data_IF_352942983875
#
_entry.id   IF_352942983875
#
_cell.length_a   1.000
_cell.length_b   1.000
_cell.length_c   1.000
_cell.angle_alpha   90.00
_cell.angle_beta   90.00
_cell.angle_gamma   90.00
#
_symmetry.space_group_name_H-M   'P 1'
#
loop_
_entity.id
_entity.type
_entity.pdbx_description
1 polymer ?
#
# COMPACT_ATOMS: atom_id res chain seq x y z
N UNK A 1 9.36 -53.70 27.60
CA UNK A 1 9.51 -52.70 27.47
C UNK A 1 10.19 -51.64 28.05
N UNK A 2 11.74 -51.08 27.01
CA UNK A 2 12.42 -50.55 27.53
C UNK A 2 12.02 -49.43 27.68
N UNK A 3 12.80 -48.05 28.10
CA UNK A 3 12.16 -46.96 28.37
C UNK A 3 12.90 -45.94 27.47
N UNK A 4 12.55 -45.30 26.77
CA UNK A 4 12.28 -44.06 26.08
C UNK A 4 13.60 -42.99 26.90
N UNK A 5 15.04 -42.72 26.72
CA UNK A 5 15.51 -42.14 27.01
C UNK A 5 16.23 -41.02 26.31
N UNK A 6 15.30 -41.01 25.14
CA UNK A 6 15.47 -39.83 24.37
C UNK A 6 14.64 -38.45 24.97
N UNK A 7 13.79 -38.71 25.88
CA UNK A 7 13.40 -37.60 26.97
C UNK A 7 14.84 -36.85 27.72
N UNK A 8 15.90 -37.79 28.08
CA UNK A 8 16.37 -37.14 28.68
C UNK A 8 17.88 -36.27 28.08
N UNK A 9 17.76 -35.99 26.43
CA UNK A 9 18.71 -34.92 26.09
C UNK A 9 17.71 -33.64 25.77
N UNK A 10 16.51 -33.57 25.84
CA UNK A 10 15.85 -32.54 25.73
C UNK A 10 15.92 -30.91 26.75
N UNK A 11 16.23 -31.52 28.09
CA UNK A 11 16.62 -30.21 28.88
C UNK A 11 18.50 -29.44 28.68
N UNK A 12 18.81 -30.24 27.69
CA UNK A 12 20.44 -29.64 27.39
C UNK A 12 20.10 -29.08 25.62
N UNK A 13 19.18 -29.72 24.96
CA UNK A 13 19.16 -29.03 23.88
C UNK A 13 18.16 -27.76 23.97
N UNK A 14 16.93 -27.99 24.97
CA UNK A 14 16.37 -26.62 24.85
C UNK A 14 17.26 -25.34 25.68
N UNK A 15 18.29 -25.56 26.36
CA UNK A 15 19.02 -24.69 26.79
C UNK A 15 20.12 -23.81 25.48
N UNK A 16 20.45 -24.54 24.77
CA UNK A 16 21.14 -23.63 23.33
C UNK A 16 20.31 -23.14 22.59
N UNK A 17 19.11 -23.28 22.25
CA UNK A 17 18.32 -22.97 21.60
C UNK A 17 17.85 -21.35 22.59
N UNK A 18 17.94 -21.54 23.75
CA UNK A 18 17.62 -20.14 24.60
C UNK A 18 18.50 -19.24 24.60
N UNK A 19 19.65 -19.90 24.25
CA UNK A 19 20.76 -18.73 24.16
C UNK A 19 21.00 -18.04 22.57
N UNK A 20 20.53 -18.73 21.76
CA UNK A 20 20.60 -18.41 20.19
C UNK A 20 19.44 -17.38 19.97
N UNK A 21 18.30 -18.01 20.75
CA UNK A 21 17.08 -16.91 20.22
C UNK A 21 17.01 -15.43 21.35
N UNK A 22 18.03 -15.62 22.36
CA UNK A 22 18.62 -13.96 22.85
C UNK A 22 19.11 -13.56 22.21
N UNK A 23 19.96 -13.82 21.38
CA UNK A 23 21.02 -13.11 20.60
C UNK A 23 20.42 -12.75 19.29
N UNK A 24 19.01 -13.03 18.85
CA UNK A 24 18.07 -12.69 17.72
C UNK A 24 16.80 -11.61 18.62
N UNK A 25 17.22 -11.15 20.19
CA UNK A 25 16.59 -10.40 20.42
C UNK A 25 15.58 -8.97 19.80
N UNK A 26 14.95 -8.74 19.38
CA UNK A 26 13.96 -8.10 18.53
C UNK A 26 14.78 -6.54 19.00
N UNK A 27 15.94 -6.53 18.09
CA UNK A 27 16.26 -5.20 18.15
C UNK A 27 15.08 -4.33 17.05
N UNK A 28 14.82 -4.01 16.81
CA UNK A 28 13.87 -2.87 16.42
C UNK A 28 14.62 -2.17 16.66
N UNK A 29 15.25 -1.73 15.66
CA UNK A 29 16.13 -0.21 16.42
C UNK A 29 15.20 0.97 16.41
N UNK A 30 15.14 1.58 17.45
CA UNK A 30 14.60 2.81 18.38
C UNK A 30 14.62 4.01 17.13
N UNK A 31 15.88 3.93 16.78
CA UNK A 31 16.24 4.84 15.41
C UNK A 31 15.60 4.76 14.05
N UNK A 32 14.47 3.79 13.84
CA UNK A 32 13.80 3.86 12.58
C UNK A 32 12.66 4.18 12.96
N UNK A 33 11.64 4.14 14.03
CA UNK A 33 10.53 4.70 14.14
C UNK A 33 10.88 6.33 14.20
N UNK A 34 11.69 6.75 15.13
CA UNK A 34 11.94 8.29 15.00
C UNK A 34 12.76 8.98 13.39
N UNK A 35 13.18 7.90 12.83
CA UNK A 35 13.52 8.22 11.22
C UNK A 35 12.37 8.96 10.25
N UNK A 36 11.64 7.35 10.66
CA UNK A 36 10.82 7.95 10.15
C UNK A 36 9.38 8.75 10.12
N UNK A 37 9.21 9.15 11.27
CA UNK A 37 8.64 10.10 12.55
C UNK A 37 9.37 11.75 11.76
N UNK A 38 10.48 11.52 11.83
CA UNK A 38 11.41 13.06 11.10
C UNK A 38 11.30 13.05 9.24
N UNK A 39 10.92 11.58 8.66
CA UNK A 39 11.07 11.71 7.12
C UNK A 39 9.40 12.10 7.08
N UNK A 40 8.43 11.90 7.88
CA UNK A 40 7.14 12.02 7.49
C UNK A 40 6.92 13.33 7.89
N UNK A 41 7.69 14.20 9.11
CA UNK A 41 7.70 15.55 9.28
C UNK A 41 8.49 16.48 8.64
N UNK A 42 9.66 15.96 8.06
CA UNK A 42 10.19 16.74 7.34
C UNK A 42 9.66 16.61 5.88
N UNK A 43 8.79 15.57 5.40
CA UNK A 43 8.63 15.68 3.87
C UNK A 43 7.31 16.77 3.61
N UNK A 44 6.52 16.92 4.47
CA UNK A 44 5.21 18.17 4.95
C UNK A 44 5.53 19.20 4.67
N UNK A 45 7.03 20.28 4.94
CA UNK A 45 6.98 20.91 4.70
C UNK A 45 7.70 21.25 3.34
N UNK A 46 8.77 19.77 2.92
CA UNK A 46 9.31 20.03 1.66
C UNK A 46 7.60 20.20 0.56
N UNK A 47 7.08 19.41 0.92
CA UNK A 47 5.84 19.56 -0.42
C UNK A 47 5.29 20.87 -0.57
N UNK A 48 5.06 21.62 1.17
CA UNK A 48 4.70 22.77 1.42
C UNK A 48 5.35 23.75 0.18
N UNK A 49 6.38 23.65 0.81
CA UNK A 49 7.52 24.66 0.35
C UNK A 49 7.39 23.83 -1.85
N UNK A 50 7.37 22.90 -2.13
CA UNK A 50 7.24 22.76 -3.62
C UNK A 50 6.11 23.57 -4.47
N UNK A 51 4.93 23.03 -3.21
CA UNK A 51 3.40 23.65 -4.05
C UNK A 51 3.82 25.31 -3.65
N UNK A 52 4.45 25.68 -3.12
CA UNK A 52 4.75 27.30 -3.17
C UNK A 52 5.70 27.81 -4.17
N UNK A 53 6.54 26.94 -4.96
CA UNK A 53 7.29 27.41 -5.64
C UNK A 53 6.60 26.94 -7.16
N UNK A 54 5.60 26.51 -7.17
CA UNK A 54 4.64 26.27 -8.40
C UNK A 54 3.96 27.35 -8.90
N UNK A 55 4.38 28.18 -10.00
CA UNK A 55 2.68 29.23 -10.27
C UNK A 55 2.08 29.59 -9.65
N UNK A 56 1.54 30.54 -8.77
CA UNK A 56 0.68 30.76 -7.89
C UNK A 56 -0.53 30.88 -8.96
N UNK A 57 -1.84 30.66 -7.94
CA UNK A 57 -3.38 30.87 -8.41
C UNK A 57 -3.14 31.77 -9.61
N UNK A 58 -3.24 31.23 -11.01
CA UNK A 58 -4.12 32.03 -12.17
C UNK A 58 -5.85 32.47 -12.11
N UNK A 59 -5.47 33.59 -11.57
CA UNK A 59 -6.66 34.30 -12.03
C UNK A 59 -7.38 34.87 -13.49
N UNK A 60 -7.99 33.52 -13.49
CA UNK A 60 -8.52 33.69 -15.24
C UNK A 60 -9.63 35.26 -15.08
N UNK A 61 -9.34 36.00 -15.27
CA UNK A 61 -10.29 37.42 -15.56
C UNK A 61 -10.67 37.35 -16.60
N UNK A 62 -12.43 36.82 -16.34
CA UNK A 62 -12.83 37.02 -17.53
C UNK A 62 -13.31 38.42 -18.28
N UNK A 63 -12.41 38.85 -19.11
CA UNK A 63 -12.82 39.78 -20.08
C UNK A 63 -14.19 40.69 -20.25
N UNK A 64 -14.56 41.62 -19.82
CA UNK A 64 -15.76 42.13 -20.13
C UNK A 64 -16.38 41.98 -21.69
N UNK A 65 -17.26 41.34 -21.92
CA UNK A 65 -18.01 40.51 -23.20
C UNK A 65 -18.68 41.70 -23.49
N UNK A 66 -19.94 42.29 -22.96
CA UNK A 66 -20.87 43.40 -22.97
C UNK A 66 -20.35 44.55 -23.52
N UNK A 67 -19.31 45.23 -23.60
CA UNK A 67 -18.44 46.50 -23.69
C UNK A 67 -17.74 45.95 -25.65
N UNK A 68 -18.36 44.69 -25.91
CA UNK A 68 -17.74 44.69 -27.04
C UNK A 68 -18.97 44.39 -28.25
N UNK A 69 -20.08 44.56 -27.89
CA UNK A 69 -21.30 44.11 -28.19
C UNK A 69 -21.87 45.53 -28.80
N UNK A 70 -21.09 47.01 -28.93
CA UNK A 70 -21.65 48.57 -29.60
C UNK A 70 -22.85 48.39 -29.08
N UNK A 71 -23.73 47.96 -28.09
CA UNK A 71 -24.85 48.25 -27.87
C UNK A 71 -25.09 49.39 -27.40
N UNK A 72 -26.16 50.06 -27.58
CA UNK A 72 -26.86 51.34 -27.42
C UNK A 72 -27.27 51.58 -25.88
N UNK A 73 -27.01 52.62 -25.35
CA UNK A 73 -26.61 52.16 -23.60
C UNK A 73 -27.89 52.65 -23.25
N UNK A 74 -28.60 53.11 -23.79
CA UNK A 74 -30.34 53.82 -23.45
C UNK A 74 -31.67 52.36 -23.29
N UNK A 75 -30.49 51.23 -24.35
CA UNK A 75 -31.40 50.27 -24.29
C UNK A 75 -30.92 48.95 -23.09
N UNK A 76 -29.45 49.06 -22.56
CA UNK A 76 -28.59 48.33 -21.60
C UNK A 76 -30.43 47.72 -20.53
N UNK A 77 -30.81 49.09 -19.83
CA UNK A 77 -31.41 48.57 -18.45
C UNK A 77 -32.94 47.24 -19.03
N UNK A 78 -33.22 47.85 -20.44
CA UNK A 78 -34.22 46.79 -20.63
C UNK A 78 -34.01 45.31 -20.94
N UNK A 79 -32.57 45.66 -21.42
CA UNK A 79 -31.75 44.18 -21.76
C UNK A 79 -31.23 43.86 -20.59
N UNK A 80 -30.65 44.43 -19.68
CA UNK A 80 -30.63 44.05 -18.27
C UNK A 80 -31.68 43.27 -17.56
N UNK A 81 -33.12 44.06 -17.34
CA UNK A 81 -34.42 43.47 -17.23
C UNK A 81 -34.76 42.12 -17.92
N UNK A 82 -34.23 41.88 -19.28
CA UNK A 82 -34.49 40.86 -19.80
C UNK A 82 -33.97 39.57 -19.99
N UNK A 83 -32.80 39.46 -20.07
CA UNK A 83 -31.68 38.70 -20.47
C UNK A 83 -30.39 39.28 -19.57
N UNK A 84 -30.02 40.02 -18.83
CA UNK A 84 -29.37 40.28 -17.80
C UNK A 84 -29.06 39.13 -16.84
N UNK A 85 -27.63 39.10 -16.20
CA UNK A 85 -27.53 38.03 -15.09
C UNK A 85 -28.72 38.26 -13.88
N UNK A 86 -29.22 39.33 -13.71
CA UNK A 86 -29.81 40.03 -12.31
C UNK A 86 -31.99 39.66 -13.14
N UNK A 87 -31.54 39.05 -14.19
CA UNK A 87 -33.01 38.88 -14.74
C UNK A 87 -33.75 37.49 -13.97
N UNK A 88 -32.60 36.83 -13.69
CA UNK A 88 -32.79 35.41 -13.23
C UNK A 88 -32.61 35.27 -11.84
N UNK A 89 -31.94 36.40 -11.01
CA UNK A 89 -32.31 36.28 -9.74
C UNK A 89 -33.49 36.17 -8.98
N UNK A 90 -34.12 34.74 -8.21
CA UNK A 90 -34.64 34.57 -7.29
C UNK A 90 -35.60 34.24 -7.95
N UNK A 91 -36.20 33.74 -9.26
CA UNK A 91 -37.05 32.81 -9.88
C UNK A 91 -36.54 31.33 -9.30
N UNK A 92 -37.24 30.66 -8.48
CA UNK A 92 -37.01 29.51 -7.76
C UNK A 92 -37.16 28.65 -9.48
N UNK A 93 -36.84 27.99 -9.54
CA UNK A 93 -36.40 26.66 -11.22
C UNK A 93 -37.55 25.95 -10.47
N UNK A 94 -38.77 25.02 -11.05
CA UNK A 94 -39.68 24.25 -10.56
C UNK A 94 -38.75 22.87 -10.71
N UNK A 95 -37.77 22.69 -9.81
CA UNK A 95 -37.06 21.16 -9.75
C UNK A 95 -37.96 19.96 -8.90
N UNK A 96 -39.07 20.67 -8.23
CA UNK A 96 -39.71 20.09 -7.41
C UNK A 96 -40.56 18.82 -7.69
N UNK A 97 -40.54 18.62 -8.70
CA UNK A 97 -41.50 17.22 -9.34
C UNK A 97 -40.61 16.15 -10.08
N UNK A 98 -40.09 15.05 -9.23
CA UNK A 98 -39.23 13.89 -10.09
C UNK A 98 -40.36 13.56 -11.31
N UNK A 99 -39.28 12.38 -11.94
CA UNK A 99 -40.17 11.80 -13.18
C UNK A 99 -41.51 10.97 -13.07
N UNK A 100 -41.41 10.99 -11.47
CA UNK A 100 -42.95 10.14 -10.97
C UNK A 100 -43.99 10.69 -10.46
N UNK A 101 -43.87 12.38 -10.68
CA UNK A 101 -44.48 13.50 -10.08
C UNK A 101 -44.47 13.32 -8.37
N UNK A 102 -43.58 12.89 -7.93
CA UNK A 102 -43.24 13.55 -6.18
C UNK A 102 -42.37 14.34 -5.87
N UNK A 103 -42.70 15.03 -5.00
CA UNK A 103 -41.79 16.15 -4.30
C UNK A 103 -40.18 15.67 -3.80
N UNK A 104 -39.40 16.66 -4.53
CA UNK A 104 -37.99 15.96 -4.62
C UNK A 104 -37.46 17.19 -3.25
N UNK A 105 -36.78 16.54 -2.44
CA UNK A 105 -35.95 17.21 -1.93
C UNK A 105 -34.21 18.10 -2.35
N UNK A 106 -35.30 19.21 -2.84
CA UNK A 106 -33.58 20.38 -3.47
C UNK A 106 -32.63 20.49 -2.64
N UNK A 107 -31.11 20.34 -2.71
CA UNK A 107 -29.97 20.32 -1.59
C UNK A 107 -29.28 21.18 -2.24
N UNK A 108 -29.18 22.69 -1.88
CA UNK A 108 -27.93 23.12 -2.38
C UNK A 108 -26.41 22.54 -1.77
N UNK A 109 -25.86 22.78 -2.64
CA UNK A 109 -24.09 21.95 -2.22
C UNK A 109 -23.77 23.42 -3.02
N UNK A 110 -22.69 23.87 -2.29
CA UNK A 110 -21.43 24.87 -2.28
C UNK A 110 -20.31 23.88 -3.24
N UNK A 111 -19.49 24.66 -4.45
CA UNK A 111 -18.53 23.55 -4.07
C UNK A 111 -17.37 23.58 -3.56
N UNK A 112 -17.47 23.95 -2.76
CA UNK A 112 -16.34 23.74 -1.85
C UNK A 112 -16.80 22.70 -0.54
N UNK A 113 -18.48 22.57 -0.29
CA UNK A 113 -19.04 21.27 0.31
C UNK A 113 -18.55 20.02 -0.91
N UNK A 114 -18.99 20.39 -2.03
CA UNK A 114 -18.72 19.36 -2.96
C UNK A 114 -17.33 18.38 -3.21
N UNK A 115 -16.44 19.49 -3.25
CA UNK A 115 -14.98 19.00 -3.34
C UNK A 115 -14.39 18.35 -2.05
N UNK A 116 -14.69 18.85 -0.50
CA UNK A 116 -14.79 18.17 0.46
C UNK A 116 -15.29 17.07 0.72
N UNK A 117 -16.43 16.80 -0.01
CA UNK A 117 -17.41 15.49 0.54
C UNK A 117 -16.24 14.16 -0.12
N UNK A 118 -16.04 14.91 -1.78
CA UNK A 118 -15.07 14.19 -2.52
C UNK A 118 -14.05 13.21 -2.28
N UNK A 119 -13.12 14.26 -1.59
CA UNK A 119 -11.91 13.95 -1.01
C UNK A 119 -11.93 13.12 0.34
N UNK A 120 -13.14 12.91 1.06
CA UNK A 120 -13.28 12.78 2.46
C UNK A 120 -14.07 10.96 1.70
N UNK A 121 -15.01 11.02 1.05
CA UNK A 121 -16.01 9.98 0.95
C UNK A 121 -15.61 9.57 -0.51
N UNK A 122 -15.09 9.88 -1.18
CA UNK A 122 -14.88 9.00 -2.51
C UNK A 122 -14.16 7.66 -2.35
N UNK A 123 -14.83 6.51 -2.43
CA UNK A 123 -14.15 5.15 -2.29
C UNK A 123 -12.60 5.12 -3.23
N UNK A 124 -12.63 5.69 -4.58
CA UNK A 124 -11.52 5.58 -5.00
C UNK A 124 -10.60 5.99 -4.85
N UNK A 125 -10.40 7.29 -4.14
CA UNK A 125 -9.58 7.66 -3.29
C UNK A 125 -9.29 6.75 -1.81
N UNK A 126 -10.03 6.34 -1.27
CA UNK A 126 -9.87 5.45 0.13
C UNK A 126 -9.44 4.67 -0.82
N UNK A 127 -9.33 3.84 -1.87
CA UNK A 127 -8.49 2.75 -1.96
C UNK A 127 -7.30 3.03 -2.10
N UNK A 128 -7.20 3.88 -3.46
CA UNK A 128 -5.89 4.47 -3.17
C UNK A 128 -4.59 4.41 -2.32
N UNK A 129 -5.44 5.36 -0.80
CA UNK A 129 -4.46 5.50 -0.02
C UNK A 129 -4.30 4.21 1.13
N UNK A 130 -4.59 2.72 0.25
CA UNK A 130 -3.69 1.49 0.58
C UNK A 130 -2.44 1.45 0.37
N UNK A 131 -2.57 1.85 -1.25
CA UNK A 131 -1.58 1.22 -2.09
C UNK A 131 -0.02 2.08 -1.44
N UNK A 132 0.19 3.58 -1.04
CA UNK A 132 1.60 3.56 -0.01
C UNK A 132 1.56 3.13 1.06
N UNK A 133 0.58 2.55 1.36
CA UNK A 133 0.75 2.59 3.55
C UNK A 133 1.28 0.20 3.10
N UNK A 134 0.79 -0.45 1.67
CA UNK A 134 1.33 -1.38 0.98
C UNK A 134 3.13 -1.70 1.18
N UNK A 135 3.34 -0.17 0.01
CA UNK A 135 4.40 -0.10 -0.49
C UNK A 135 5.84 0.35 0.77
N UNK A 136 4.89 1.58 2.18
CA UNK A 136 5.92 1.00 3.54
C UNK A 136 6.20 -0.18 4.06
N UNK A 137 5.44 -0.73 3.63
CA UNK A 137 5.24 -2.30 4.01
C UNK A 137 6.79 -3.22 3.66
N UNK A 138 6.33 -2.85 2.08
CA UNK A 138 7.44 -3.70 1.27
C UNK A 138 9.06 -3.18 1.34
N UNK A 139 8.85 -1.88 1.86
CA UNK A 139 10.21 -1.40 2.48
C UNK A 139 10.79 -1.99 3.58
N UNK A 140 9.70 -2.09 4.75
CA UNK A 140 10.16 -2.43 5.94
C UNK A 140 10.47 -4.24 5.79
N UNK A 141 9.49 -5.09 4.85
CA UNK A 141 9.96 -6.26 4.30
C UNK A 141 11.43 -6.02 3.74
N UNK A 142 11.96 -5.10 2.47
CA UNK A 142 13.16 -5.22 2.20
C UNK A 142 14.21 -5.03 3.27
N UNK A 143 14.06 -4.04 4.46
CA UNK A 143 14.79 -4.04 5.05
C UNK A 143 15.22 -5.29 5.94
N UNK A 144 14.03 -5.92 6.51
CA UNK A 144 14.34 -7.27 7.28
C UNK A 144 15.24 -8.32 6.89
N UNK A 145 15.17 -8.11 5.17
CA UNK A 145 16.56 -9.29 4.58
C UNK A 145 17.77 -8.93 5.05
N UNK A 146 18.31 -7.36 5.65
CA UNK A 146 19.27 -7.44 6.42
C UNK A 146 19.09 -8.03 8.44
N UNK A 147 18.42 -8.16 8.70
CA UNK A 147 17.76 -8.76 10.01
C UNK A 147 18.52 -9.83 10.19
N UNK A 148 18.54 -10.05 11.53
CA UNK A 148 19.36 -11.42 11.72
C UNK A 148 17.70 -12.62 11.63
N UNK A 149 18.53 -13.59 11.19
CA UNK A 149 17.59 -14.74 10.75
C UNK A 149 17.83 -16.07 11.78
N UNK A 150 17.30 -16.51 12.63
CA UNK A 150 16.69 -17.24 13.45
C UNK A 150 16.57 -18.67 12.76
N UNK A 151 17.28 -19.95 12.48
CA UNK A 151 16.44 -20.98 12.07
C UNK A 151 17.08 -22.01 13.18
N UNK A 152 15.28 -23.23 13.24
CA UNK A 152 16.01 -23.92 14.11
C UNK A 152 15.61 -25.73 13.29
N UNK A 153 16.15 -26.24 13.19
CA UNK A 153 15.72 -27.84 12.69
C UNK A 153 15.87 -29.13 13.45
N UNK A 154 14.31 -29.44 14.05
CA UNK A 154 14.67 -30.62 14.26
C UNK A 154 14.37 -31.93 13.57
N UNK A 155 15.43 -32.78 13.05
CA UNK A 155 14.70 -34.07 12.08
C UNK A 155 14.86 -35.76 13.58
N UNK A 156 14.36 -36.38 13.45
CA UNK A 156 14.30 -37.19 14.08
C UNK A 156 14.08 -38.54 12.94
N UNK A 157 14.87 -39.52 12.84
CA UNK A 157 14.82 -40.64 11.45
C UNK A 157 14.92 -42.03 12.47
N UNK A 158 13.84 -42.86 12.01
CA UNK A 158 13.77 -44.08 12.32
C UNK A 158 14.28 -45.21 11.60
N UNK A 159 15.18 -45.97 11.26
CA UNK A 159 15.29 -46.80 9.73
C UNK A 159 15.51 -48.34 10.36
N UNK A 160 14.45 -49.07 9.60
CA UNK A 160 13.85 -50.24 10.13
C UNK A 160 13.93 -50.64 8.36
N UNK A 161 15.32 -51.50 7.99
CA UNK A 161 15.24 -51.98 7.08
C UNK A 161 15.93 -53.61 7.28
N UNK A 162 15.46 -54.62 6.24
CA UNK A 162 16.19 -55.58 5.91
C UNK A 162 16.87 -55.51 5.29
N UNK A 163 18.09 -56.22 5.45
CA UNK A 163 19.31 -56.72 4.58
C UNK A 163 19.39 -57.77 4.25
N UNK A 164 20.15 -57.90 3.22
CA UNK A 164 20.12 -59.20 1.99
C UNK A 164 21.37 -59.98 2.45
N UNK A 165 21.59 -60.60 3.11
CA UNK A 165 22.64 -61.73 3.29
C UNK A 165 23.54 -61.81 2.02
N UNK A 166 24.71 -60.92 2.12
CA UNK A 166 25.62 -61.49 1.02
C UNK A 166 26.01 -62.68 0.49
N UNK A 167 26.09 -64.23 1.91
CA UNK A 167 26.58 -65.07 1.78
C UNK A 167 26.58 -66.18 2.45
N UNK A 168 26.34 -67.26 1.72
CA UNK A 168 25.38 -68.40 2.00
C UNK A 168 25.38 -68.90 3.52
N UNK A 169 26.09 -68.44 4.22
CA UNK A 169 25.98 -68.76 5.39
C UNK A 169 25.97 -67.88 7.49
N UNK A 170 25.11 -66.84 6.64
CA UNK A 170 25.28 -65.85 7.55
C UNK A 170 23.20 -65.36 7.72
N UNK A 171 22.93 -65.18 8.73
CA UNK A 171 21.70 -65.13 8.86
C UNK A 171 21.15 -63.89 7.73
N UNK A 172 19.76 -63.31 7.56
CA UNK A 172 19.37 -61.71 6.70
C UNK A 172 19.27 -61.28 8.24
N UNK A 173 20.25 -60.32 8.55
CA UNK A 173 20.02 -58.97 9.88
C UNK A 173 18.92 -57.69 9.49
N UNK A 174 18.39 -57.03 10.17
CA UNK A 174 17.81 -56.02 10.21
C UNK A 174 18.53 -54.72 10.14
N UNK A 175 18.77 -53.85 9.78
CA UNK A 175 19.67 -52.33 10.29
C UNK A 175 18.02 -52.00 10.82
N UNK A 176 18.52 -51.05 11.93
CA UNK A 176 18.12 -50.64 13.36
C UNK A 176 18.76 -49.31 13.74
N UNK A 177 18.71 -48.25 13.18
CA UNK A 177 19.62 -47.05 13.18
C UNK A 177 18.37 -45.65 14.17
N UNK A 178 18.62 -45.27 14.68
CA UNK A 178 17.96 -44.32 15.17
C UNK A 178 18.72 -42.63 14.99
N UNK A 179 18.25 -41.77 14.65
CA UNK A 179 19.27 -40.52 14.15
C UNK A 179 18.49 -39.26 14.64
N UNK A 180 18.71 -38.70 15.43
CA UNK A 180 18.46 -37.29 15.69
C UNK A 180 19.40 -36.26 15.52
N UNK A 181 18.70 -35.22 14.12
CA UNK A 181 19.68 -34.41 13.78
C UNK A 181 18.94 -32.87 14.56
N UNK A 182 19.66 -32.16 15.17
CA UNK A 182 18.77 -30.82 15.60
C UNK A 182 19.80 -29.95 15.24
N UNK A 183 19.81 -28.69 13.76
CA UNK A 183 20.08 -27.49 13.37
C UNK A 183 19.86 -26.55 14.31
N UNK A 184 20.65 -25.62 14.85
CA UNK A 184 20.16 -24.32 14.81
C UNK A 184 21.13 -22.79 14.09
N UNK A 185 20.53 -22.52 13.59
CA UNK A 185 21.12 -21.22 12.57
C UNK A 185 21.07 -19.98 13.34
N UNK A 186 21.89 -19.21 12.87
CA UNK A 186 21.88 -17.34 12.98
C UNK A 186 22.52 -17.11 11.66
N UNK A 187 21.63 -15.99 10.89
CA UNK A 187 22.22 -15.49 9.77
C UNK A 187 22.07 -14.32 9.26
N UNK A 188 22.73 -13.48 9.04
CA UNK A 188 22.55 -12.06 8.72
C UNK A 188 23.48 -11.67 7.35
N UNK A 189 22.84 -10.81 6.73
CA UNK A 189 23.02 -10.28 5.72
C UNK A 189 23.53 -8.53 6.20
N UNK A 190 25.09 -8.23 5.34
CA UNK A 190 25.89 -7.07 6.46
C UNK A 190 25.79 -5.88 4.83
N UNK A 191 25.50 -5.00 5.28
CA UNK A 191 25.31 -3.73 4.32
C UNK A 191 26.37 -3.94 3.21
N UNK A 192 27.40 -4.53 3.52
CA UNK A 192 29.05 -4.28 2.31
C UNK A 192 28.66 -5.59 1.18
N UNK A 193 27.64 -6.40 1.74
CA UNK A 193 27.39 -7.76 0.81
C UNK A 193 27.98 -8.58 1.07
N UNK A 194 28.28 -8.98 2.43
CA UNK A 194 29.12 -9.59 3.35
C UNK A 194 28.02 -10.76 3.73
N UNK A 195 28.33 -12.03 4.53
CA UNK A 195 27.24 -12.94 4.58
C UNK A 195 27.24 -13.43 6.14
N UNK A 196 26.93 -13.01 7.97
CA UNK A 196 27.66 -13.91 8.47
C UNK A 196 26.83 -15.40 8.64
N UNK A 197 27.48 -16.28 9.30
CA UNK A 197 26.53 -17.42 9.22
C UNK A 197 26.81 -17.93 10.88
N UNK A 198 26.30 -18.03 11.61
CA UNK A 198 26.57 -19.05 12.79
C UNK A 198 25.59 -20.37 13.10
N UNK A 199 26.28 -21.45 12.72
CA UNK A 199 25.27 -22.76 12.52
C UNK A 199 25.85 -23.88 13.72
N UNK A 200 25.05 -24.45 14.72
CA UNK A 200 25.16 -25.60 14.99
C UNK A 200 24.15 -26.79 15.10
N UNK A 201 25.35 -27.62 14.64
CA UNK A 201 24.77 -29.12 14.74
C UNK A 201 24.75 -30.10 15.89
N UNK A 202 23.77 -30.53 16.17
CA UNK A 202 23.88 -31.74 17.17
C UNK A 202 22.92 -32.86 16.49
N UNK A 203 23.96 -34.06 16.46
CA UNK A 203 23.78 -35.46 16.22
C UNK A 203 23.42 -36.23 16.87
N UNK A 204 22.47 -37.01 17.54
CA UNK A 204 22.34 -38.04 18.24
C UNK A 204 22.34 -39.29 17.48
N UNK A 205 23.07 -40.35 17.40
CA UNK A 205 22.69 -41.69 16.33
C UNK A 205 23.00 -42.72 18.08
N UNK A 206 21.94 -43.96 17.78
CA UNK A 206 21.81 -45.10 18.17
C UNK A 206 21.77 -46.27 17.36
N UNK A 207 23.00 -46.96 17.24
CA UNK A 207 22.73 -48.31 16.50
C UNK A 207 22.67 -49.46 16.93
N UNK A 208 21.10 -50.23 16.86
CA UNK A 208 20.98 -51.18 17.52
C UNK A 208 20.74 -52.91 16.65
N UNK A 209 21.57 -52.20 15.31
CA UNK A 209 21.90 -53.44 14.34
C UNK A 209 22.66 -54.73 14.85
N UNK A 210 21.44 -56.01 14.48
CA UNK A 210 22.18 -57.00 14.92
C UNK A 210 23.55 -57.62 14.30
N UNK A 211 24.51 -57.86 15.07
CA UNK A 211 25.66 -58.14 14.60
C UNK A 211 27.02 -57.21 14.21
N UNK A 212 26.62 -55.93 14.45
CA UNK A 212 27.82 -54.62 14.31
C UNK A 212 28.71 -54.89 15.78
N UNK A 213 29.96 -54.89 15.66
CA UNK A 213 31.15 -54.80 16.41
C UNK A 213 31.38 -53.44 17.00
N UNK A 214 30.81 -51.67 16.52
CA UNK A 214 31.43 -50.42 16.64
C UNK A 214 31.03 -50.78 18.35
N UNK A 215 31.91 -50.37 18.87
CA UNK A 215 31.38 -50.03 20.59
C UNK A 215 31.84 -48.59 20.71
N UNK A 216 31.53 -47.41 21.31
CA UNK A 216 30.25 -47.74 21.57
C UNK A 216 29.21 -47.71 20.45
N UNK A 217 27.77 -48.19 21.20
CA UNK A 217 26.40 -47.74 19.67
C UNK A 217 25.73 -47.03 19.64
N UNK A 218 26.04 -45.89 21.28
CA UNK A 218 25.39 -44.45 20.59
C UNK A 218 26.84 -43.69 20.60
N UNK A 219 26.64 -42.85 19.93
CA UNK A 219 27.27 -41.59 19.18
C UNK A 219 26.54 -39.91 19.37
N UNK A 220 27.63 -38.94 20.10
CA UNK A 220 26.60 -37.60 20.06
C UNK A 220 28.08 -36.97 19.19
N UNK A 221 27.62 -36.18 18.36
CA UNK A 221 28.56 -34.96 17.70
C UNK A 221 27.69 -33.71 17.47
N UNK A 222 28.62 -32.78 18.18
CA UNK A 222 27.88 -31.59 18.10
C UNK A 222 29.41 -30.84 17.36
N UNK A 223 28.61 -29.68 16.64
CA UNK A 223 29.58 -29.05 16.03
C UNK A 223 29.33 -27.75 16.12
N UNK A 224 29.97 -26.37 16.05
CA UNK A 224 29.49 -25.28 16.03
C UNK A 224 30.95 -24.74 14.80
N UNK A 225 29.81 -23.99 13.98
CA UNK A 225 30.46 -23.59 12.37
C UNK A 225 30.33 -22.05 12.48
N UNK A 226 31.60 -21.17 12.43
CA UNK A 226 31.33 -20.21 12.22
C UNK A 226 31.91 -19.35 10.59
N UNK A 227 30.98 -18.93 9.58
CA UNK A 227 31.09 -19.08 8.84
C UNK A 227 30.93 -17.41 8.04
N UNK A 228 31.98 -16.92 7.63
CA UNK A 228 31.95 -15.27 7.13
C UNK A 228 32.23 -15.36 5.42
N UNK A 229 31.26 -14.98 4.57
CA UNK A 229 31.50 -15.10 3.07
C UNK A 229 31.27 -13.51 2.84
N UNK A 230 32.84 -13.35 2.01
CA UNK A 230 32.61 -11.58 1.60
C UNK A 230 33.15 -11.57 0.44
N UNK A 231 32.11 -11.42 -0.63
CA UNK A 231 32.11 -11.13 -1.63
C UNK A 231 33.91 -9.78 -1.99
N UNK A 232 34.50 -9.95 -3.26
CA UNK A 232 35.62 -8.94 -3.16
C UNK A 232 35.48 -8.15 -4.75
N UNK A 233 34.48 -8.78 -5.15
CA UNK A 233 34.41 -8.14 -6.73
C UNK A 233 32.96 -7.66 -6.81
N UNK A 234 32.48 -8.56 -7.62
CA UNK A 234 31.14 -8.35 -7.88
C UNK A 234 29.98 -8.52 -6.43
N UNK A 235 29.31 -8.06 -6.51
CA UNK A 235 28.28 -8.21 -5.06
C UNK A 235 29.10 -7.56 -4.18
N UNK A 236 29.95 -7.03 -3.61
CA UNK A 236 30.62 -6.15 -2.95
C UNK A 236 30.21 -4.76 -2.46
N UNK A 237 29.92 -3.93 -1.40
CA UNK A 237 29.73 -2.73 -1.71
C UNK A 237 28.30 -2.57 -1.66
N UNK A 238 28.21 -1.43 -0.21
CA UNK A 238 26.31 -1.40 -0.13
C UNK A 238 25.97 -0.75 -1.16
N UNK A 239 26.05 0.10 -1.85
CA UNK A 239 24.95 0.06 -3.29
C UNK A 239 24.37 -1.09 -4.11
N UNK A 240 25.40 -2.30 -3.93
CA UNK A 240 24.61 -3.41 -4.53
C UNK A 240 23.79 -4.14 -3.55
N UNK A 241 24.34 -3.77 -1.98
CA UNK A 241 23.50 -4.50 -1.27
C UNK A 241 22.39 -3.93 -1.27
N UNK A 242 22.33 -2.51 -0.80
CA UNK A 242 20.99 -2.36 -0.35
C UNK A 242 20.12 -1.51 -1.36
N UNK A 243 20.47 -2.08 -2.63
CA UNK A 243 19.94 -2.04 -4.09
C UNK A 243 18.28 -2.55 -4.01
N UNK A 244 17.86 -3.15 -3.81
CA UNK A 244 16.43 -3.85 -3.44
C UNK A 244 16.02 -2.55 -2.35
N UNK A 245 16.22 -2.25 -1.56
CA UNK A 245 16.00 -1.59 -0.27
C UNK A 245 15.70 -0.14 -1.17
N UNK A 246 16.69 0.47 -1.38
CA UNK A 246 16.33 1.54 -2.85
C UNK A 246 15.27 0.81 -3.46
N UNK A 247 15.35 0.53 -4.17
CA UNK A 247 14.02 0.22 -4.98
C UNK A 247 12.94 0.16 -4.51
N UNK A 248 13.04 -0.56 -3.73
CA UNK A 248 11.57 -0.47 -2.73
C UNK A 248 11.20 1.21 -2.36
N UNK A 249 12.02 1.61 -1.80
CA UNK A 249 12.17 2.98 -1.35
C UNK A 249 11.01 4.02 -2.56
N UNK A 250 11.90 3.89 -3.84
CA UNK A 250 11.19 4.12 -5.07
C UNK A 250 10.38 3.97 -5.40
N UNK A 251 10.14 2.75 -5.43
CA UNK A 251 8.73 2.58 -5.75
C UNK A 251 7.58 2.95 -4.46
N UNK A 252 8.06 3.18 -3.15
CA UNK A 252 7.12 3.63 -1.91
C UNK A 252 6.73 5.56 -2.34
N UNK A 253 7.70 6.08 -2.75
CA UNK A 253 7.95 7.33 -3.33
C UNK A 253 6.38 6.94 -5.25
N UNK A 254 7.17 6.59 -5.45
CA UNK A 254 6.42 6.48 -6.67
C UNK A 254 4.58 6.34 -6.80
N UNK A 255 4.10 5.10 -5.80
CA UNK A 255 2.65 5.22 -4.79
C UNK A 255 2.20 6.29 -4.20
N UNK A 256 2.89 7.46 -3.40
CA UNK A 256 2.44 8.87 -2.74
C UNK A 256 2.59 9.71 -4.02
N UNK A 257 3.31 9.84 -4.89
CA UNK A 257 3.26 10.71 -6.22
C UNK A 257 1.44 9.89 -6.64
N UNK A 258 1.11 9.06 -7.18
CA UNK A 258 0.26 8.30 -7.73
C UNK A 258 -0.82 8.76 -7.00
N UNK A 259 -0.77 9.00 -5.75
CA UNK A 259 -2.31 8.88 -4.43
C UNK A 259 -2.25 10.43 -5.05
N UNK A 260 -1.41 11.12 -4.79
CA UNK A 260 -1.11 12.59 -4.61
C UNK A 260 -2.04 13.30 -6.37
N UNK A 261 -1.75 12.92 -7.32
CA UNK A 261 -2.89 12.50 -9.01
C UNK A 261 -3.36 12.03 -8.83
N UNK A 262 -4.05 11.30 -8.03
CA UNK A 262 -5.22 10.74 -8.19
C UNK A 262 -6.03 11.82 -7.61
N UNK A 263 -5.93 11.82 -6.38
CA UNK A 263 -6.55 13.00 -5.83
C UNK A 263 -6.93 14.29 -6.40
N UNK A 264 -5.75 15.32 -7.15
CA UNK A 264 -5.54 16.20 -8.06
C UNK A 264 -6.70 15.75 -8.68
N UNK A 265 -7.00 14.40 -10.02
CA UNK A 265 -7.76 14.11 -10.80
C UNK A 265 -9.54 14.01 -10.33
N UNK A 266 -9.69 13.39 -9.26
CA UNK A 266 -11.11 13.27 -8.56
C UNK A 266 -11.28 14.87 -8.45
N UNK A 267 -10.51 15.67 -8.12
CA UNK A 267 -11.15 17.06 -7.19
C UNK A 267 -11.53 18.37 -8.21
N UNK A 268 -10.45 18.11 -9.43
CA UNK A 268 -10.75 18.52 -11.12
C UNK A 268 -11.78 18.09 -11.31
N UNK A 269 -12.17 16.47 -11.73
CA UNK A 269 -13.28 16.09 -12.76
C UNK A 269 -14.43 16.68 -11.16
N UNK A 270 -14.56 16.53 -10.04
CA UNK A 270 -15.62 16.79 -9.26
C UNK A 270 -16.09 18.60 -9.46
N UNK A 271 -14.96 19.45 -9.76
CA UNK A 271 -14.76 20.71 -9.79
C UNK A 271 -15.50 21.34 -11.50
N UNK A 272 -14.86 20.10 -12.65
CA UNK A 272 -15.77 20.32 -13.67
C UNK A 272 -17.21 19.95 -13.72
N UNK A 273 -17.84 18.43 -13.11
CA UNK A 273 -18.81 18.41 -12.99
C UNK A 273 -19.70 19.66 -12.43
N UNK A 274 -19.05 20.01 -11.11
CA UNK A 274 -20.08 20.98 -10.31
C UNK A 274 -20.51 22.41 -11.52
N UNK A 275 -19.33 22.89 -12.06
CA UNK A 275 -19.74 23.88 -13.06
C UNK A 275 -20.42 23.34 -14.52
N UNK A 276 -20.22 22.16 -14.54
CA UNK A 276 -21.64 21.85 -16.08
C UNK A 276 -23.03 21.57 -15.46
N UNK A 277 -23.28 21.25 -13.99
CA UNK A 277 -24.06 21.38 -13.10
C UNK A 277 -24.64 22.99 -13.23
N UNK A 278 -24.12 23.75 -12.87
CA UNK A 278 -24.34 25.64 -12.82
C UNK A 278 -24.34 25.79 -14.36
N UNK A 279 -23.95 25.19 -15.45
CA UNK A 279 -24.33 25.70 -16.72
C UNK A 279 -25.93 24.75 -17.04
N UNK A 280 -26.13 23.81 -16.81
CA UNK A 280 -26.99 23.22 -17.18
C UNK A 280 -28.17 24.07 -16.38
N UNK A 281 -28.02 24.35 -14.93
CA UNK A 281 -28.91 24.95 -14.04
C UNK A 281 -29.08 26.04 -14.82
N UNK A 282 -28.32 27.03 -15.80
CA UNK A 282 -28.61 28.50 -16.23
C UNK A 282 -29.01 28.32 -17.81
N UNK A 283 -28.55 27.53 -18.12
CA UNK A 283 -29.81 27.22 -20.05
C UNK A 283 -30.81 26.52 -19.34
N UNK A 284 -31.42 25.84 -18.00
CA UNK A 284 -32.99 25.86 -17.73
C UNK A 284 -33.21 27.00 -17.88
N UNK A 285 -33.10 27.91 -16.83
CA UNK A 285 -33.47 29.27 -16.88
C UNK A 285 -33.84 29.63 -17.79
N UNK A 286 -32.52 29.94 -18.53
CA UNK A 286 -32.78 30.73 -19.95
C UNK A 286 -33.78 30.25 -21.13
N UNK A 287 -33.46 28.73 -21.14
CA UNK A 287 -35.26 28.33 -21.98
C UNK A 287 -36.15 28.74 -21.13
N UNK A 288 -36.53 28.46 -19.83
CA UNK A 288 -38.01 28.70 -19.22
C UNK A 288 -38.39 30.23 -19.81
N UNK A 289 -37.55 31.27 -19.26
CA UNK A 289 -37.39 32.54 -19.91
C UNK A 289 -37.83 32.96 -21.37
N UNK A 290 -37.40 32.16 -22.03
CA UNK A 290 -37.39 32.39 -24.02
C UNK A 290 -38.98 31.69 -24.14
N UNK A 291 -39.13 30.74 -23.37
CA UNK A 291 -40.79 30.51 -23.35
C UNK A 291 -42.06 30.63 -22.88
N UNK A 292 -41.42 31.73 -21.94
CA UNK A 292 -42.38 32.55 -20.92
C UNK A 292 -42.47 34.18 -21.99
N UNK A 293 -41.56 34.21 -22.98
CA UNK A 293 -41.96 35.02 -23.61
C UNK A 293 -42.37 34.74 -24.74
N UNK A 294 -42.01 33.74 -25.66
CA UNK A 294 -42.23 33.03 -26.66
C UNK A 294 -44.26 33.02 -26.42
N UNK A 295 -44.72 32.62 -25.04
CA UNK A 295 -45.91 33.02 -25.10
C UNK A 295 -46.56 34.10 -25.01
N UNK A 296 -46.05 35.16 -24.63
CA UNK A 296 -46.42 36.57 -24.30
C UNK A 296 -46.37 37.07 -25.93
N UNK A 297 -45.25 36.55 -26.46
CA UNK A 297 -45.38 37.22 -28.37
C UNK A 297 -46.88 36.31 -28.89
N UNK A 298 -46.89 35.30 -28.55
CA UNK A 298 -48.00 34.58 -29.27
C UNK A 298 -49.42 35.47 -28.85
N UNK A 299 -48.97 35.31 -27.36
CA UNK A 299 -50.66 36.07 -27.25
C UNK A 299 -50.78 37.11 -27.88
N UNK A 300 -49.62 38.56 -27.89
CA UNK A 300 -49.88 39.44 -28.74
C UNK A 300 -50.03 39.64 -30.05
N UNK A 301 -49.72 38.44 -30.81
CA UNK A 301 -49.95 38.42 -32.51
C UNK A 301 -51.08 38.08 -32.17
N UNK A 302 -51.88 37.04 -31.81
CA UNK A 302 -53.11 36.72 -31.68
C UNK A 302 -54.15 37.75 -31.28
N UNK A 303 -53.66 38.75 -30.47
CA UNK A 303 -55.05 39.60 -30.04
C UNK A 303 -55.10 40.56 -31.44
N UNK A 304 -54.18 41.06 -31.86
CA UNK A 304 -53.74 41.75 -33.22
C UNK A 304 -54.62 41.09 -34.45
N UNK A 305 -53.90 39.63 -34.36
CA UNK A 305 -55.39 39.25 -35.72
C UNK A 305 -56.84 39.11 -35.61
N UNK A 306 -56.96 39.66 -33.95
CA UNK A 306 -58.84 39.54 -34.03
C UNK A 306 -59.29 40.82 -33.87
N UNK A 307 -58.41 42.28 -34.33
CA UNK A 307 -58.51 43.41 -34.53
C UNK A 307 -58.57 43.80 -36.15
#
# INVERSE_FOLDING_TARGET
MPKSNAVRALPSLLAATSLLAALSGCATDPMAEDELRRAVSDAAPREAADASRLPGMRETTRRPGVERLGINPSFMGELEKMAGPGAYKGQDIPIDENLMGEKTRVLRVSLQRALRTAAENNLALQFSRLAPAISEAEVVAAQAAFDWTYTSNLTWNDQDEPRVASNLNRSANATQEQTTTWNNGLRKQLVTGAQLQVQQELIYRDDDSPGQTAVPDRSYQSGVTLQLDQPLLRGAGSEVALAEVRLAQNAERDKAASLKRDMIRTLTDTEKTYWALVRAERDLRILEKHMERGMEVQRQVRERAQL
#
